data_IF_723859964336
#
_entry.id   IF_723859964336
#
_cell.length_a   1.000
_cell.length_b   1.000
_cell.length_c   1.000
_cell.angle_alpha   90.00
_cell.angle_beta   90.00
_cell.angle_gamma   90.00
#
_symmetry.space_group_name_H-M   'P 1'
#
loop_
_entity.id
_entity.type
_entity.pdbx_description
1 polymer ?
#
# COMPACT_ATOMS: atom_id res chain seq x y z
N UNK A 1 -11.94 0.35 17.31
CA UNK A 1 -11.86 0.04 15.80
C UNK A 1 -12.23 2.21 15.28
N UNK A 2 -11.36 2.28 14.56
CA UNK A 2 -10.98 3.31 14.23
C UNK A 2 -12.08 3.71 12.82
N UNK A 3 -12.28 4.98 12.12
CA UNK A 3 -13.30 5.06 11.13
C UNK A 3 -12.38 5.17 10.21
N UNK A 4 -11.24 4.99 9.93
CA UNK A 4 -10.12 5.03 9.12
C UNK A 4 -9.42 3.27 8.81
N UNK A 5 -10.43 2.21 9.22
CA UNK A 5 -10.16 0.89 9.30
C UNK A 5 -8.91 -0.02 10.17
N UNK A 6 -8.80 1.15 10.98
CA UNK A 6 -7.57 0.58 12.00
C UNK A 6 -8.51 0.40 13.08
N UNK A 7 -7.61 -1.24 13.27
CA UNK A 7 -7.80 -1.50 14.64
C UNK A 7 -7.47 -1.49 15.31
N UNK A 8 -7.31 -0.72 16.77
CA UNK A 8 -6.64 -0.50 18.16
C UNK A 8 -6.83 -0.80 19.18
N UNK A 9 -5.70 -1.30 19.45
CA UNK A 9 -5.83 -2.34 21.19
C UNK A 9 -5.25 -1.01 21.94
N UNK A 10 -6.24 -0.71 22.72
CA UNK A 10 -5.43 0.27 23.77
C UNK A 10 -5.75 0.02 25.28
N UNK A 11 -4.81 0.45 26.28
CA UNK A 11 -5.07 0.33 27.65
C UNK A 11 -6.05 0.99 28.60
N UNK A 12 -6.15 0.59 30.08
CA UNK A 12 -7.30 1.73 30.55
C UNK A 12 -6.80 3.10 30.30
N UNK A 13 -5.62 3.32 30.28
CA UNK A 13 -5.14 5.15 29.83
C UNK A 13 -5.12 5.40 28.67
N UNK A 14 -6.08 4.61 27.54
CA UNK A 14 -5.82 4.87 26.56
C UNK A 14 -5.24 4.99 25.81
N UNK A 15 -3.63 4.34 26.18
CA UNK A 15 -2.48 4.26 25.31
C UNK A 15 -2.57 3.19 24.35
N UNK A 16 -2.01 3.24 23.39
CA UNK A 16 -1.65 2.67 22.39
C UNK A 16 -0.98 1.15 22.21
N UNK A 17 -1.77 0.30 22.58
CA UNK A 17 -0.37 -1.00 22.57
C UNK A 17 -0.29 -1.74 21.36
N UNK A 18 -1.46 -1.95 20.26
CA UNK A 18 -1.43 -2.43 19.37
C UNK A 18 -1.88 -1.73 18.14
N UNK A 19 -2.03 -1.63 16.59
CA UNK A 19 -2.77 -1.23 15.82
C UNK A 19 -2.59 -2.60 14.20
N UNK A 20 -3.91 -2.48 14.06
CA UNK A 20 -3.76 -3.08 12.67
C UNK A 20 -2.39 -2.34 11.91
N UNK A 21 -2.26 -1.63 11.82
CA UNK A 21 -1.72 -0.56 10.50
C UNK A 21 -0.37 -0.76 10.35
N UNK A 22 0.15 -1.63 11.75
CA UNK A 22 1.91 -1.88 11.71
C UNK A 22 1.59 -3.09 11.42
N UNK A 23 0.59 -4.03 10.81
CA UNK A 23 1.09 -5.21 10.17
C UNK A 23 -0.31 -5.55 9.00
N UNK A 24 0.26 -5.17 7.95
CA UNK A 24 -0.33 -5.20 6.56
C UNK A 24 -0.76 -5.85 6.11
N UNK A 25 -1.24 -6.52 5.21
CA UNK A 25 -1.01 -7.90 4.44
C UNK A 25 -1.20 -7.64 2.78
N UNK A 26 -1.63 -7.76 1.79
CA UNK A 26 -1.58 -7.49 0.98
C UNK A 26 -2.45 -6.20 0.30
N UNK A 27 -2.63 -5.12 1.70
CA UNK A 27 -3.53 -4.17 0.57
C UNK A 27 -2.83 -2.81 2.43
N UNK A 28 -2.64 -1.48 1.73
CA UNK A 28 -2.13 -0.36 2.08
C UNK A 28 -3.59 0.68 2.34
N UNK A 29 -4.42 1.16 3.07
CA UNK A 29 -5.17 2.12 3.02
C UNK A 29 -5.00 3.39 3.54
N UNK A 30 -5.65 4.86 3.04
CA UNK A 30 -5.39 5.49 3.32
C UNK A 30 -5.20 6.08 4.81
N UNK A 31 -4.27 7.07 5.23
CA UNK A 31 -3.45 7.27 6.58
C UNK A 31 -2.59 6.22 7.15
N UNK A 32 -2.35 4.69 6.40
CA UNK A 32 -1.07 4.34 6.59
C UNK A 32 -0.05 4.35 5.74
N UNK A 33 1.03 4.13 6.12
CA UNK A 33 2.17 4.14 5.65
C UNK A 33 2.71 2.78 5.83
N UNK A 34 4.10 2.24 4.96
CA UNK A 34 4.84 1.43 5.36
C UNK A 34 6.43 1.72 5.50
N UNK A 35 7.29 1.69 6.37
CA UNK A 35 8.34 1.80 6.73
C UNK A 35 9.05 0.92 6.27
N UNK A 36 10.57 1.08 6.20
CA UNK A 36 11.87 0.35 5.46
C UNK A 36 11.60 -1.10 6.37
N UNK A 37 11.47 -2.24 5.66
CA UNK A 37 12.02 -3.49 6.34
C UNK A 37 10.85 -4.20 6.33
N UNK A 38 9.98 -3.31 5.88
CA UNK A 38 7.74 -3.83 5.95
C UNK A 38 7.55 -3.95 4.22
N UNK A 39 6.71 -4.92 4.26
CA UNK A 39 6.15 -5.57 2.92
C UNK A 39 4.40 -5.76 2.64
N UNK A 40 3.90 -5.52 1.62
CA UNK A 40 2.80 -6.42 1.44
C UNK A 40 3.32 -7.58 0.56
N UNK A 41 2.26 -8.58 0.88
CA UNK A 41 2.07 -10.23 0.79
C UNK A 41 0.88 -10.09 -0.43
N UNK A 42 1.25 -10.92 -1.83
CA UNK A 42 -0.07 -11.25 -2.17
C UNK A 42 -0.55 -12.34 -1.63
N UNK A 43 -2.04 -12.53 -2.20
CA UNK A 43 -2.89 -13.17 -1.60
C UNK A 43 -2.69 -14.39 -2.48
N UNK A 44 -2.99 -15.59 -2.03
CA UNK A 44 -2.41 -17.06 -2.78
C UNK A 44 -3.32 -17.50 -3.74
N UNK A 45 -4.84 -16.66 -3.74
CA UNK A 45 -5.99 -16.48 -4.97
C UNK A 45 -6.78 -15.41 -4.20
N UNK A 46 -6.54 -15.00 -5.45
CA UNK A 46 -7.76 -13.11 -4.99
C UNK A 46 -8.87 -13.37 -4.57
N UNK A 47 -9.77 -14.34 -5.15
CA UNK A 47 -10.89 -14.77 -4.34
C UNK A 47 -11.48 -15.65 -3.57
N UNK A 48 -10.30 -16.86 -3.23
CA UNK A 48 -10.57 -18.23 -2.48
C UNK A 48 -9.74 -18.27 -1.20
N UNK A 49 -8.09 -17.90 -1.62
CA UNK A 49 -7.07 -17.99 -0.68
C UNK A 49 -6.86 -16.97 -0.44
N UNK A 50 -6.62 -16.34 1.06
CA UNK A 50 -6.30 -14.78 1.28
C UNK A 50 -4.73 -15.06 1.81
N UNK A 51 -4.48 -16.36 2.16
CA UNK A 51 -2.65 -16.79 2.99
C UNK A 51 -1.72 -16.32 1.76
N UNK A 52 -1.12 -16.20 2.68
CA UNK A 52 0.43 -15.89 1.92
C UNK A 52 1.29 -16.33 0.42
N UNK A 53 0.82 -14.98 -0.44
CA UNK A 53 0.98 -16.16 -1.80
C UNK A 53 2.53 -15.75 -2.34
N UNK A 54 2.63 -15.63 -3.81
CA UNK A 54 3.73 -15.63 -4.14
C UNK A 54 4.45 -14.62 -4.75
N UNK A 55 3.65 -12.91 -4.21
CA UNK A 55 4.08 -11.91 -4.48
C UNK A 55 4.40 -10.70 -3.59
N UNK A 56 5.04 -9.89 -3.43
CA UNK A 56 5.30 -9.22 -2.32
C UNK A 56 6.02 -7.82 -2.81
N UNK A 57 5.50 -6.86 -2.26
CA UNK A 57 6.08 -5.50 -2.53
C UNK A 57 7.04 -5.00 -1.48
N UNK A 58 8.78 -4.84 -1.08
CA UNK A 58 8.87 -4.41 -0.17
C UNK A 58 9.40 -3.11 -0.15
N UNK A 59 9.76 -2.58 1.07
CA UNK A 59 10.60 -1.41 1.14
C UNK A 59 11.71 -1.71 1.77
N UNK A 60 13.02 -2.20 0.72
CA UNK A 60 14.10 -2.78 1.35
C UNK A 60 15.14 -2.17 2.26
N UNK A 61 15.28 -2.78 3.66
CA UNK A 61 15.41 -2.30 4.88
C UNK A 61 17.50 -1.99 4.42
N UNK A 62 18.15 -2.54 3.47
CA UNK A 62 19.30 -2.11 3.04
C UNK A 62 19.79 -0.52 2.46
N UNK A 63 18.99 -0.52 1.83
CA UNK A 63 19.29 0.65 0.59
C UNK A 63 17.61 1.76 0.50
N UNK A 64 16.83 1.14 0.98
CA UNK A 64 15.92 2.03 0.46
C UNK A 64 14.95 2.04 -0.62
N UNK A 65 15.66 0.98 -1.41
CA UNK A 65 14.60 0.61 -2.86
C UNK A 65 12.77 0.01 -2.40
N UNK A 66 12.35 0.62 -2.95
CA UNK A 66 11.03 0.06 -3.30
C UNK A 66 10.86 -1.17 -4.24
N UNK A 67 10.54 -2.34 -4.09
CA UNK A 67 10.83 -3.00 -4.73
C UNK A 67 9.66 -4.33 -4.72
N UNK A 68 8.77 -4.41 -6.24
CA UNK A 68 7.97 -5.75 -6.46
C UNK A 68 8.82 -7.00 -7.21
N UNK A 69 8.44 -8.15 -6.25
CA UNK A 69 9.28 -9.31 -6.39
C UNK A 69 8.27 -10.91 -6.27
N UNK A 70 8.52 -11.62 -7.28
CA UNK A 70 8.44 -12.77 -6.44
C UNK A 70 9.07 -12.77 -5.90
N UNK A 71 8.06 -13.24 -4.51
CA UNK A 71 8.66 -13.97 -3.07
C UNK A 71 8.98 -15.58 -3.24
N UNK A 72 9.46 -15.77 -1.87
CA UNK A 72 10.21 -17.59 -1.96
C UNK A 72 11.18 -17.78 -3.32
N UNK A 73 11.51 -17.10 -4.01
CA UNK A 73 12.24 -17.31 -5.69
C UNK A 73 13.12 -16.43 -5.06
N UNK A 74 14.38 -16.64 -5.54
CA UNK A 74 15.53 -15.93 -5.80
C UNK A 74 15.39 -14.98 -7.31
N UNK A 75 14.53 -14.07 -6.99
CA UNK A 75 14.34 -13.04 -7.79
C UNK A 75 14.57 -11.78 -7.85
N UNK A 76 15.20 -10.93 -8.29
CA UNK A 76 16.03 -9.41 -8.07
C UNK A 76 14.70 -8.27 -8.15
N UNK A 77 13.38 -8.88 -8.90
CA UNK A 77 12.24 -7.77 -9.20
C UNK A 77 11.98 -7.57 -10.33
N UNK A 78 10.89 -7.31 -10.53
CA UNK A 78 10.28 -7.19 -12.01
C UNK A 78 10.67 -5.84 -11.80
N UNK A 79 9.78 -4.72 -11.11
CA UNK A 79 9.94 -3.36 -10.91
C UNK A 79 10.17 -3.06 -9.90
N UNK A 80 11.09 -1.84 -9.62
CA UNK A 80 11.63 -1.36 -8.58
C UNK A 80 11.28 0.43 -8.54
N UNK A 81 11.42 1.13 -7.62
CA UNK A 81 11.11 2.58 -7.67
C UNK A 81 12.26 4.08 -7.86
N UNK A 82 13.60 2.83 -7.95
CA UNK A 82 14.93 3.58 -7.86
C UNK A 82 15.13 4.96 -7.19
N UNK A 83 15.13 4.15 -5.45
CA UNK A 83 15.09 4.53 -4.66
C UNK A 83 16.33 4.71 -3.25
N UNK A 84 17.12 3.60 -3.91
CA UNK A 84 18.47 3.12 -3.74
C UNK A 84 18.83 4.25 -2.69
N UNK A 85 19.84 4.24 -1.77
CA UNK A 85 20.72 4.93 -1.34
C UNK A 85 19.94 6.69 -0.50
N UNK A 86 18.72 5.83 -0.02
CA UNK A 86 17.72 6.62 0.73
C UNK A 86 17.64 5.91 2.24
N UNK A 87 17.50 6.53 3.49
CA UNK A 87 17.19 6.12 4.82
C UNK A 87 16.06 6.77 4.31
N UNK A 88 14.91 6.18 5.71
CA UNK A 88 14.31 6.97 6.51
C UNK A 88 12.76 6.48 5.03
N UNK A 89 12.86 5.47 4.75
CA UNK A 89 11.99 5.26 3.26
C UNK A 89 10.50 5.39 3.82
N UNK A 90 9.83 5.53 3.18
CA UNK A 90 8.49 5.27 3.58
C UNK A 90 7.51 5.21 2.45
N UNK A 91 6.36 4.56 2.28
CA UNK A 91 5.18 4.43 1.58
C UNK A 91 4.32 4.99 1.53
N UNK A 92 4.04 5.97 1.36
CA UNK A 92 2.72 6.53 2.40
C UNK A 92 1.16 6.93 1.28
N UNK A 93 0.47 6.21 1.83
CA UNK A 93 -0.81 6.41 1.40
C UNK A 93 -1.77 7.65 2.44
N UNK A 94 -1.66 9.30 1.35
CA UNK A 94 -2.21 10.23 2.20
C UNK A 94 -4.02 9.99 2.41
N UNK A 95 -4.84 10.49 3.52
CA UNK A 95 -6.32 10.40 3.53
C UNK A 95 -6.55 11.77 3.33
N UNK A 96 -5.60 12.59 2.77
CA UNK A 96 -6.46 14.44 2.37
C UNK A 96 -6.36 14.02 0.66
N UNK A 97 -5.28 13.55 0.20
CA UNK A 97 -5.07 13.74 -1.41
C UNK A 97 -5.38 12.63 -1.81
N UNK A 98 -5.37 11.30 -1.38
CA UNK A 98 -6.03 10.07 -1.69
C UNK A 98 -4.49 9.77 -2.95
N UNK A 99 -3.31 10.12 -2.54
CA UNK A 99 -2.09 10.32 -3.02
C UNK A 99 -1.15 8.91 -2.27
N UNK A 100 -0.74 8.23 -3.61
CA UNK A 100 0.36 7.08 -2.76
C UNK A 100 1.57 7.57 -3.36
N UNK A 101 2.54 7.57 -2.71
CA UNK A 101 4.17 8.20 -2.60
C UNK A 101 5.32 7.52 -1.77
N UNK A 102 6.19 7.56 -2.31
CA UNK A 102 7.58 7.23 -1.30
C UNK A 102 8.05 8.62 -0.75
N UNK A 103 8.42 8.56 0.10
CA UNK A 103 9.39 9.43 0.71
C UNK A 103 10.20 9.38 1.63
N UNK A 104 11.48 9.92 2.00
CA UNK A 104 12.76 9.68 2.84
C UNK A 104 12.31 10.49 3.94
N UNK A 105 11.26 10.86 4.88
CA UNK A 105 11.23 12.08 6.06
C UNK A 105 11.48 13.46 5.76
N UNK A 106 11.89 13.74 4.22
CA UNK A 106 12.30 15.32 3.89
C UNK A 106 11.87 15.57 2.85
N UNK A 107 11.80 14.85 1.84
CA UNK A 107 11.20 14.85 0.82
C UNK A 107 9.85 13.85 0.08
N UNK A 108 9.19 14.45 -0.85
CA UNK A 108 8.59 12.95 -1.47
C UNK A 108 9.61 13.19 -2.86
N UNK A 109 10.40 11.23 -2.63
CA UNK A 109 11.26 11.11 -3.29
C UNK A 109 10.59 10.28 -4.93
N UNK A 110 9.48 10.00 -4.76
CA UNK A 110 8.72 9.08 -6.00
C UNK A 110 7.25 9.28 -6.00
N UNK A 111 6.64 9.11 -6.82
CA UNK A 111 4.98 9.31 -6.74
C UNK A 111 4.53 8.04 -7.58
N UNK A 112 3.52 7.51 -6.24
CA UNK A 112 3.41 5.85 -7.29
C UNK A 112 2.01 6.53 -7.79
N UNK A 113 1.01 7.42 -7.41
CA UNK A 113 -0.12 7.95 -8.18
C UNK A 113 -0.24 8.53 -9.16
N UNK A 114 -0.88 8.09 -10.26
CA UNK A 114 -1.16 9.33 -11.42
C UNK A 114 -2.23 9.85 -11.04
N UNK A 115 -1.79 11.59 -11.17
CA UNK A 115 -3.12 12.88 -10.56
C UNK A 115 -3.74 12.79 -11.87
N UNK A 116 -3.50 12.56 -12.89
CA UNK A 116 -4.42 12.83 -14.16
C UNK A 116 -5.78 12.35 -14.48
N UNK A 117 -6.39 11.62 -13.10
CA UNK A 117 -7.72 11.29 -13.16
C UNK A 117 -8.17 10.58 -11.67
N UNK A 118 -7.73 11.10 -10.63
CA UNK A 118 -8.07 11.30 -9.41
C UNK A 118 -10.02 11.43 -9.38
N UNK A 119 -10.45 11.05 -8.56
CA UNK A 119 -12.17 11.46 -8.61
C UNK A 119 -11.87 12.93 -8.29
N UNK A 120 -13.16 13.39 -8.47
CA UNK A 120 -13.06 14.98 -8.22
C UNK A 120 -13.25 15.43 -6.01
N UNK A 121 -13.85 13.92 -5.80
CA UNK A 121 -14.37 14.05 -4.39
C UNK A 121 -13.47 12.69 -3.93
N UNK A 122 -12.16 13.31 -3.38
CA UNK A 122 -11.69 11.93 -2.19
C UNK A 122 -12.63 11.03 -1.57
N UNK A 123 -13.53 11.97 -0.90
CA UNK A 123 -14.64 11.63 0.18
C UNK A 123 -15.93 10.92 0.07
N UNK A 124 -16.36 11.02 -1.92
CA UNK A 124 -17.12 10.14 -2.44
C UNK A 124 -16.64 8.50 -2.68
N UNK A 125 -15.82 8.36 -2.26
CA UNK A 125 -15.20 7.19 -2.57
C UNK A 125 -14.93 6.21 -1.28
N UNK A 126 -14.72 4.38 -1.31
CA UNK A 126 -13.65 3.93 -1.03
C UNK A 126 -11.98 3.90 -1.31
N UNK A 127 -10.86 4.00 -0.58
CA UNK A 127 -9.59 4.11 -1.57
C UNK A 127 -8.51 2.86 -0.74
N UNK A 128 -8.22 2.07 -1.98
CA UNK A 128 -7.19 1.31 -1.40
C UNK A 128 -6.42 1.23 -2.14
N UNK A 129 -5.06 0.53 -1.96
CA UNK A 129 -3.72 0.18 -2.47
C UNK A 129 -3.58 -1.55 -2.64
N UNK A 130 -3.01 -2.25 -3.46
CA UNK A 130 -2.55 -3.64 -2.83
C UNK A 130 -2.04 -3.81 -4.10
N UNK A 131 -1.65 -5.21 -3.74
CA UNK A 131 -0.40 -6.46 -4.24
C UNK A 131 -1.43 -7.62 -4.59
N UNK A 132 -1.60 -7.51 -6.07
CA UNK A 132 -2.43 -8.56 -6.66
C UNK A 132 -1.88 -10.07 -6.53
N UNK A 133 -3.00 -11.28 -6.33
CA UNK A 133 -2.78 -12.94 -6.71
C UNK A 133 -2.13 -13.07 -8.09
N UNK A 134 -1.79 -11.74 -8.90
CA UNK A 134 -0.41 -11.96 -9.99
C UNK A 134 0.11 -10.92 -10.27
N UNK A 135 0.33 -10.33 -9.44
CA UNK A 135 1.60 -9.87 -8.78
C UNK A 135 1.49 -7.91 -9.31
N UNK A 136 0.86 -7.94 -9.50
CA UNK A 136 0.56 -6.32 -9.81
C UNK A 136 0.19 -5.65 -8.65
N UNK A 137 0.72 -4.55 -8.51
CA UNK A 137 0.23 -3.10 -7.81
C UNK A 137 -0.70 -1.96 -7.70
N UNK A 138 -2.16 -2.14 -7.51
CA UNK A 138 -2.90 -1.65 -8.10
C UNK A 138 -3.66 -0.45 -6.90
N UNK A 139 -4.10 0.64 -7.55
CA UNK A 139 -4.78 1.55 -6.66
C UNK A 139 -6.33 1.64 -6.64
N UNK A 140 -7.47 1.07 -6.25
CA UNK A 140 -8.83 1.03 -6.48
C UNK A 140 -9.83 2.36 -5.80
N UNK A 141 -10.64 2.28 -6.56
CA UNK A 141 -11.61 3.81 -6.08
C UNK A 141 -13.14 3.09 -6.37
N UNK A 142 -13.82 2.63 -5.07
CA UNK A 142 -14.93 2.50 -5.43
C UNK A 142 -15.84 3.46 -4.90
N UNK A 143 -16.71 3.73 -5.49
CA UNK A 143 -18.30 4.71 -5.24
C UNK A 143 -18.67 4.66 -4.17
N UNK A 144 -19.10 5.30 -2.76
CA UNK A 144 -19.72 4.76 -1.97
C UNK A 144 -21.77 5.04 -2.15
N UNK A 145 -21.98 5.15 -3.58
CA UNK A 145 -23.31 6.07 -3.55
C UNK A 145 -23.78 5.05 -4.81
N UNK A 146 -24.89 4.86 -5.05
CA UNK A 146 -25.41 3.24 -5.82
C UNK A 146 -25.06 3.93 -7.60
N UNK A 147 -23.55 3.34 -7.40
CA UNK A 147 -23.65 3.29 -9.06
C UNK A 147 -22.61 2.49 -8.95
N UNK A 148 -22.64 1.96 -10.53
CA UNK A 148 -22.08 0.35 -10.36
C UNK A 148 -20.76 0.01 -10.67
N UNK A 149 -19.76 1.13 -10.07
CA UNK A 149 -18.81 1.47 -11.20
C UNK A 149 -17.08 1.16 -9.98
N UNK A 150 -16.62 0.24 -10.27
CA UNK A 150 -15.09 -0.03 -9.58
C UNK A 150 -14.46 0.54 -10.39
N UNK A 151 -13.71 1.80 -9.99
CA UNK A 151 -11.95 1.97 -10.91
C UNK A 151 -11.38 1.21 -10.54
N UNK A 152 -10.34 0.78 -11.29
CA UNK A 152 -9.33 -0.14 -11.19
C UNK A 152 -7.94 0.61 -11.97
N UNK A 153 -6.85 1.14 -10.85
CA UNK A 153 -5.72 1.31 -11.79
C UNK A 153 -4.52 1.11 -11.34
N UNK A 154 -3.70 0.32 -12.57
CA UNK A 154 -2.28 -0.20 -12.29
C UNK A 154 -1.81 0.75 -12.08
N UNK A 155 -0.99 0.57 -10.83
CA UNK A 155 0.41 1.21 -10.41
C UNK A 155 1.48 0.84 -11.43
N UNK A 156 1.53 0.12 -11.47
CA UNK A 156 3.15 -0.63 -12.38
C UNK A 156 2.62 -2.23 -12.93
N UNK A 157 2.79 -2.43 -14.01
CA UNK A 157 2.67 -3.68 -14.68
C UNK A 157 3.85 -4.50 -15.50
N UNK A 158 3.99 -5.63 -15.41
CA UNK A 158 4.59 -6.08 -16.18
C UNK A 158 4.72 -5.70 -17.59
#
# INVERSE_FOLDING_TARGET
>A
MEDDGNFVLKNSSSGVLWESFDFPTDTILPGQYLDMGQALFSSANGTVDYSMGKYRLEIQQTDGNVVLSAYRTADFGYWNSITVNNNNVRLVFDNTSDTLFITNGSSIISNMTLTANLPDSVRDYYHRAMITDKGDFQQLFHRKVNGSGCIFRCLKEL
#
